data_IF_184276860599
#
_entry.id   IF_184276860599
#
_cell.length_a   1.000
_cell.length_b   1.000
_cell.length_c   1.000
_cell.angle_alpha   90.00
_cell.angle_beta   90.00
_cell.angle_gamma   90.00
#
_symmetry.space_group_name_H-M   'P 1'
#
loop_
_entity.id
_entity.type
_entity.pdbx_description
1 polymer ?
#
# COMPACT_ATOMS: atom_id res chain seq x y z
N UNK A 1 -26.60 19.25 -28.70
CA UNK A 1 -26.03 17.86 -28.90
C UNK A 1 -25.42 17.36 -27.07
N UNK A 2 -26.68 16.45 -26.86
CA UNK A 2 -26.16 15.94 -26.46
C UNK A 2 -24.65 14.33 -25.86
N UNK A 3 -24.02 14.49 -24.83
CA UNK A 3 -22.91 13.58 -24.68
C UNK A 3 -22.13 14.21 -23.27
N UNK A 4 -21.88 13.89 -22.55
CA UNK A 4 -21.69 12.46 -22.38
C UNK A 4 -22.30 12.81 -20.18
N UNK A 5 -23.16 12.15 -19.83
CA UNK A 5 -23.44 12.16 -18.62
C UNK A 5 -23.32 10.36 -18.03
N UNK A 6 -21.99 10.08 -18.56
CA UNK A 6 -21.20 8.99 -17.72
C UNK A 6 -20.56 9.50 -16.47
N UNK A 7 -21.40 9.90 -15.23
CA UNK A 7 -21.25 10.32 -13.86
C UNK A 7 -20.16 9.00 -14.07
N UNK A 8 -18.87 8.81 -14.12
CA UNK A 8 -18.24 7.58 -13.41
C UNK A 8 -18.09 7.35 -12.15
N UNK A 9 -18.33 6.32 -11.87
CA UNK A 9 -18.22 5.90 -9.98
C UNK A 9 -16.91 6.07 -9.73
N UNK A 10 -15.41 6.92 -10.59
CA UNK A 10 -14.69 6.86 -10.61
C UNK A 10 -14.01 7.84 -9.52
N UNK A 11 -13.41 7.89 -8.60
CA UNK A 11 -13.43 9.28 -7.54
C UNK A 11 -12.21 10.56 -8.73
N UNK A 12 -11.36 10.06 -9.67
CA UNK A 12 -10.79 11.25 -10.58
C UNK A 12 -10.73 11.61 -12.06
N UNK A 13 -11.02 12.29 -12.36
CA UNK A 13 -10.96 12.47 -13.96
C UNK A 13 -9.83 11.92 -14.71
N UNK A 14 -9.84 11.86 -16.15
CA UNK A 14 -8.34 11.65 -16.89
C UNK A 14 -7.16 12.16 -16.52
N UNK A 15 -7.45 13.71 -15.93
CA UNK A 15 -6.29 14.72 -16.02
C UNK A 15 -5.71 14.30 -14.70
N UNK A 16 -6.74 14.39 -13.34
CA UNK A 16 -6.57 14.25 -12.09
C UNK A 16 -5.66 12.57 -11.82
N UNK A 17 -6.10 12.03 -12.58
CA UNK A 17 -5.13 10.53 -12.27
C UNK A 17 -3.99 10.14 -13.43
N UNK A 18 -3.79 11.09 -14.58
CA UNK A 18 -2.56 11.34 -15.16
C UNK A 18 -1.60 12.26 -13.95
N UNK A 19 -2.15 12.64 -13.47
CA UNK A 19 -1.12 14.12 -12.21
C UNK A 19 -1.01 12.79 -11.42
N UNK A 20 -1.64 12.24 -10.52
CA UNK A 20 -1.85 11.36 -9.27
C UNK A 20 -0.93 9.72 -9.82
N UNK A 21 -0.69 9.49 -11.24
CA UNK A 21 0.30 8.42 -11.67
C UNK A 21 1.70 9.23 -12.03
N UNK A 22 1.75 10.41 -12.37
CA UNK A 22 3.19 11.45 -12.10
C UNK A 22 3.58 12.17 -10.88
N UNK A 23 2.35 11.97 -9.61
CA UNK A 23 2.92 12.20 -8.67
C UNK A 23 3.53 10.33 -7.90
N UNK A 24 2.90 9.87 -7.88
CA UNK A 24 3.19 8.20 -7.76
C UNK A 24 4.66 8.16 -8.19
N UNK A 25 4.92 7.95 -9.47
CA UNK A 25 5.87 7.87 -10.26
C UNK A 25 6.82 8.72 -9.84
N UNK A 26 7.06 9.59 -9.52
CA UNK A 26 8.09 10.56 -9.04
C UNK A 26 8.18 10.24 -7.38
N UNK A 27 7.84 9.60 -6.00
CA UNK A 27 7.94 9.34 -4.98
C UNK A 27 8.56 8.29 -5.36
N UNK A 28 7.83 6.92 -6.02
CA UNK A 28 8.41 5.81 -6.36
C UNK A 28 8.92 5.19 -8.08
N UNK A 29 9.71 5.93 -8.55
CA UNK A 29 10.09 5.40 -9.48
C UNK A 29 10.74 3.91 -10.01
N UNK A 30 10.42 3.73 -10.78
CA UNK A 30 10.60 1.96 -11.21
C UNK A 30 12.42 1.84 -11.11
N UNK A 31 12.50 0.60 -10.65
CA UNK A 31 14.23 0.22 -10.75
C UNK A 31 14.81 0.48 -12.01
N UNK A 32 16.27 0.68 -12.00
CA UNK A 32 17.11 0.81 -13.47
C UNK A 32 17.04 -0.58 -13.55
N UNK A 33 16.88 -1.56 -12.96
CA UNK A 33 16.76 -2.86 -13.03
C UNK A 33 15.94 -3.54 -13.88
N UNK A 34 14.76 -2.84 -13.80
CA UNK A 34 13.26 -2.97 -13.69
C UNK A 34 12.70 -4.61 -12.75
N UNK A 35 13.58 -4.89 -11.92
CA UNK A 35 13.27 -5.46 -11.06
C UNK A 35 11.75 -4.94 -10.05
N UNK A 36 11.81 -4.26 -9.95
CA UNK A 36 10.91 -3.18 -9.21
C UNK A 36 9.81 -2.31 -10.26
N UNK A 37 8.56 -2.04 -9.81
CA UNK A 37 7.51 -1.53 -10.95
C UNK A 37 7.58 0.13 -10.22
N UNK A 38 7.32 0.83 -11.06
CA UNK A 38 6.82 2.45 -10.59
C UNK A 38 5.46 2.44 -9.90
N UNK A 39 5.89 3.62 -8.91
CA UNK A 39 3.86 3.25 -8.38
C UNK A 39 2.74 3.77 -8.98
N UNK A 40 3.17 4.34 -10.14
CA UNK A 40 2.44 4.75 -11.38
C UNK A 40 1.75 3.50 -12.24
N UNK A 41 2.46 2.20 -12.25
CA UNK A 41 1.76 1.19 -12.19
C UNK A 41 1.09 0.26 -11.70
N UNK A 42 0.65 0.82 -10.40
CA UNK A 42 -0.29 0.32 -9.52
C UNK A 42 -1.75 1.17 -9.51
N UNK A 43 -2.90 0.10 -9.24
CA UNK A 43 -4.40 1.42 -9.24
C UNK A 43 -4.51 2.13 -7.87
N UNK A 44 -3.24 2.74 -7.95
CA UNK A 44 -3.62 3.66 -6.60
C UNK A 44 -4.90 4.31 -6.44
N UNK A 45 -5.47 5.18 -7.51
CA UNK A 45 -7.03 5.38 -7.39
C UNK A 45 -7.67 4.54 -6.66
N UNK A 46 -8.18 3.23 -7.39
CA UNK A 46 -8.71 2.12 -6.42
C UNK A 46 -8.14 1.66 -5.69
N UNK A 47 -7.11 1.99 -4.98
CA UNK A 47 -6.59 1.59 -3.73
C UNK A 47 -6.68 2.56 -2.36
N UNK A 48 -7.32 3.96 -2.96
CA UNK A 48 -7.81 5.46 -1.95
C UNK A 48 -9.03 5.35 -1.77
N UNK A 49 -9.94 4.93 -2.95
CA UNK A 49 -11.67 4.72 -2.93
C UNK A 49 -11.88 3.61 -1.55
N UNK A 50 -11.03 2.68 -1.68
CA UNK A 50 -11.58 1.19 -0.65
C UNK A 50 -10.62 1.81 0.65
N UNK A 51 -9.34 2.26 0.77
CA UNK A 51 -8.70 2.47 1.82
C UNK A 51 -8.65 4.08 2.90
N UNK A 52 -8.77 4.49 1.81
CA UNK A 52 -8.53 6.14 2.14
C UNK A 52 -9.99 7.02 1.81
N UNK A 53 -10.78 7.01 2.13
CA UNK A 53 -12.00 7.28 1.43
C UNK A 53 -11.62 8.95 1.63
N UNK A 54 -11.78 8.94 3.10
CA UNK A 54 -11.74 10.20 3.58
C UNK A 54 -10.86 10.95 3.16
N UNK A 55 -9.63 10.51 2.75
CA UNK A 55 -8.14 11.44 1.73
C UNK A 55 -8.66 11.60 0.33
N UNK A 56 -9.83 11.28 0.06
CA UNK A 56 -10.04 12.07 -1.36
C UNK A 56 -10.11 13.24 -2.08
N UNK A 57 -10.95 13.78 -0.79
CA UNK A 57 -11.57 15.64 -1.39
C UNK A 57 -9.81 16.11 -1.08
N UNK A 58 -9.10 16.05 0.10
CA UNK A 58 -8.09 16.39 0.05
C UNK A 58 -6.90 16.23 -0.82
N UNK A 59 -6.97 14.92 -1.55
CA UNK A 59 -6.12 14.32 -2.49
C UNK A 59 -6.63 15.22 -4.20
N UNK A 60 -7.84 15.57 -4.06
CA UNK A 60 -8.44 16.41 -5.32
C UNK A 60 -7.29 17.92 -5.55
N UNK A 61 -7.62 18.43 -3.99
CA UNK A 61 -7.54 19.62 -4.09
C UNK A 61 -5.49 19.59 -4.20
N UNK A 62 -4.88 18.97 -3.63
CA UNK A 62 -3.47 18.22 -4.25
C UNK A 62 -3.26 18.32 -5.55
N UNK A 63 -3.93 17.55 -6.43
CA UNK A 63 -3.65 17.54 -7.67
C UNK A 63 -4.31 18.53 -8.46
N UNK A 64 -5.09 19.06 -7.81
CA UNK A 64 -5.37 20.63 -8.56
C UNK A 64 -4.17 21.79 -8.39
N UNK A 65 -3.18 21.47 -7.68
CA UNK A 65 -2.39 22.23 -7.48
C UNK A 65 -0.80 21.89 -8.75
N UNK A 66 -0.96 21.32 -9.63
CA UNK A 66 -0.51 20.17 -10.25
C UNK A 66 -1.27 20.66 -11.73
N UNK A 67 -0.52 21.13 -13.04
CA UNK A 67 -0.65 21.12 -14.17
C UNK A 67 -0.71 19.95 -15.06
N UNK A 68 -1.12 19.96 -16.10
CA UNK A 68 -0.85 19.15 -17.32
C UNK A 68 0.73 19.13 -17.57
N UNK A 69 1.43 20.04 -17.45
CA UNK A 69 2.89 20.40 -17.19
C UNK A 69 3.44 19.88 -16.63
N UNK A 70 3.34 19.25 -15.52
CA UNK A 70 3.56 18.69 -15.05
C UNK A 70 4.05 17.49 -15.04
N UNK A 71 2.85 16.13 -15.65
CA UNK A 71 3.01 15.04 -16.08
C UNK A 71 4.44 15.05 -17.04
N UNK A 72 4.60 15.68 -18.01
CA UNK A 72 5.59 15.77 -19.21
C UNK A 72 6.42 15.94 -18.52
N UNK A 73 7.08 16.40 -17.48
CA UNK A 73 8.31 16.67 -16.92
C UNK A 73 9.12 15.92 -16.48
N UNK A 74 10.49 16.43 -16.91
CA UNK A 74 11.57 15.12 -16.30
C UNK A 74 11.81 15.21 -15.17
N UNK A 75 12.12 13.88 -14.62
CA UNK A 75 11.92 13.43 -13.33
C UNK A 75 12.73 14.72 -12.17
N UNK A 76 13.92 15.41 -12.50
CA UNK A 76 14.31 15.96 -12.08
C UNK A 76 13.46 17.21 -11.36
N UNK A 77 12.69 17.53 -12.55
CA UNK A 77 11.57 18.81 -12.73
C UNK A 77 10.72 18.80 -11.74
N UNK A 78 9.91 17.44 -11.75
CA UNK A 78 8.90 16.77 -10.84
C UNK A 78 9.49 16.52 -9.93
N UNK A 79 10.79 16.44 -9.31
CA UNK A 79 11.79 16.39 -8.16
C UNK A 79 11.39 17.75 -7.09
N UNK A 80 12.14 18.59 -7.67
CA UNK A 80 11.87 19.73 -7.43
C UNK A 80 10.23 20.17 -7.14
N UNK A 81 9.26 20.04 -7.72
CA UNK A 81 8.10 20.56 -7.54
C UNK A 81 7.28 20.07 -6.16
N UNK A 82 7.46 18.42 -6.35
CA UNK A 82 7.70 17.55 -5.04
C UNK A 82 8.13 18.19 -3.47
N UNK A 83 9.54 18.83 -3.91
CA UNK A 83 9.86 19.03 -2.75
C UNK A 83 9.43 20.27 -2.28
N UNK A 84 9.28 21.24 -3.32
CA UNK A 84 8.74 22.68 -2.52
C UNK A 84 7.15 22.19 -2.11
N UNK A 85 5.90 21.23 -2.71
CA UNK A 85 4.98 20.83 -1.74
C UNK A 85 5.28 20.30 -0.32
N UNK A 86 6.11 19.67 -0.34
CA UNK A 86 6.49 18.55 0.88
C UNK A 86 6.87 20.06 1.86
N UNK A 87 7.42 20.94 1.54
CA UNK A 87 7.89 22.09 2.17
C UNK A 87 6.71 23.03 2.89
N UNK A 88 6.10 23.03 2.02
CA UNK A 88 4.29 24.10 1.80
C UNK A 88 3.40 23.56 2.73
N UNK A 89 3.35 22.35 2.56
CA UNK A 89 2.46 21.43 3.31
C UNK A 89 2.82 19.94 3.60
N UNK A 90 3.52 20.14 4.67
CA UNK A 90 4.11 18.66 5.27
C UNK A 90 3.16 17.33 5.47
N UNK A 91 2.28 17.95 6.34
CA UNK A 91 1.23 17.11 6.63
C UNK A 91 0.64 16.40 5.42
N UNK A 92 -0.39 17.26 4.76
CA UNK A 92 -0.85 17.10 2.97
C UNK A 92 0.26 15.54 2.60
N UNK A 93 1.78 16.17 2.18
CA UNK A 93 2.49 15.45 2.03
C UNK A 93 2.95 14.36 2.28
N UNK A 94 2.98 14.03 3.73
CA UNK A 94 2.79 12.99 4.44
C UNK A 94 2.03 12.00 4.48
N UNK A 95 0.74 12.70 4.29
CA UNK A 95 -0.41 11.83 3.74
C UNK A 95 -0.17 11.21 2.66
N UNK A 96 0.02 12.32 1.52
CA UNK A 96 0.53 11.46 0.38
C UNK A 96 1.17 10.56 0.30
N UNK A 97 2.71 10.38 0.65
CA UNK A 97 3.26 9.34 0.74
C UNK A 97 3.17 8.40 1.51
N UNK A 98 2.37 8.59 2.47
CA UNK A 98 1.91 7.37 3.59
C UNK A 98 0.89 6.24 2.39
N UNK A 99 -0.02 6.83 1.88
CA UNK A 99 -0.87 6.31 0.82
C UNK A 99 -0.45 5.57 -0.46
N UNK A 100 0.73 6.43 -0.81
CA UNK A 100 1.75 5.40 -1.94
C UNK A 100 2.69 4.20 -1.39
N UNK A 101 3.13 4.38 -0.13
CA UNK A 101 3.59 3.43 0.03
C UNK A 101 2.67 2.48 0.35
N UNK A 102 1.58 2.61 1.04
CA UNK A 102 0.45 1.85 1.51
C UNK A 102 0.52 1.04 0.33
N UNK A 103 -0.38 1.75 -1.05
CA UNK A 103 -0.56 0.82 -1.82
C UNK A 103 0.40 0.10 -2.69
N UNK A 104 1.83 0.88 -2.71
CA UNK A 104 3.44 0.02 -3.08
C UNK A 104 3.31 -1.22 -2.69
N UNK A 105 3.10 -1.29 -1.06
CA UNK A 105 4.17 -2.27 -0.63
C UNK A 105 3.16 -3.39 -0.16
N UNK A 106 2.00 -3.19 -1.11
CA UNK A 106 0.81 -4.23 -1.34
C UNK A 106 0.76 -4.99 -2.26
N UNK A 107 1.71 -4.70 -3.15
CA UNK A 107 1.93 -5.13 -4.83
C UNK A 107 2.69 -6.13 -4.66
N UNK A 108 1.89 -7.57 -4.93
CA UNK A 108 2.33 -8.77 -5.45
C UNK A 108 4.22 -8.65 -5.67
N UNK A 109 4.10 -7.95 -6.68
CA UNK A 109 5.74 -7.97 -7.56
C UNK A 109 6.52 -7.07 -6.70
N UNK A 110 5.90 -6.12 -5.84
CA UNK A 110 7.43 -5.39 -4.89
C UNK A 110 7.50 -6.27 -3.83
N UNK A 111 6.17 -7.29 -3.17
CA UNK A 111 6.72 -7.87 -2.13
C UNK A 111 7.66 -9.29 -2.67
N UNK A 112 7.29 -9.45 -3.85
CA UNK A 112 8.15 -10.67 -4.67
C UNK A 112 9.76 -10.08 -4.38
N UNK A 113 9.96 -9.15 -4.82
CA UNK A 113 11.15 -8.33 -5.53
C UNK A 113 11.62 -8.01 -3.89
N UNK A 114 11.00 -7.77 -2.50
CA UNK A 114 12.00 -7.62 -1.38
C UNK A 114 11.76 -9.43 -0.97
N UNK A 115 11.70 -9.93 -1.34
CA UNK A 115 11.78 -11.36 -0.99
C UNK A 115 10.85 -12.08 0.36
N UNK A 116 9.37 -11.02 0.03
CA UNK A 116 8.46 -11.85 1.14
C UNK A 116 7.63 -12.42 0.22
N UNK A 117 8.08 -14.22 0.56
CA UNK A 117 7.05 -14.78 -0.50
C UNK A 117 6.27 -14.94 0.30
N UNK A 118 5.02 -14.79 -1.29
CA UNK A 118 4.02 -15.29 -1.45
C UNK A 118 3.51 -16.32 -0.28
N UNK A 119 2.68 -16.42 0.55
CA UNK A 119 3.10 -17.05 1.98
C UNK A 119 2.56 -17.43 3.01
N UNK A 120 1.22 -17.94 3.47
CA UNK A 120 0.91 -17.76 4.99
C UNK A 120 2.05 -17.67 5.97
N UNK A 121 2.19 -16.25 6.86
CA UNK A 121 3.19 -15.91 7.61
C UNK A 121 4.02 -17.20 8.55
N UNK A 122 2.87 -18.58 8.72
CA UNK A 122 3.20 -19.84 9.20
C UNK A 122 2.67 -20.63 7.80
N UNK A 123 4.00 -20.85 7.01
CA UNK A 123 4.06 -21.92 6.03
C UNK A 123 3.61 -23.34 6.84
N UNK A 124 5.23 -23.52 7.66
CA UNK A 124 5.17 -24.36 8.14
C UNK A 124 5.47 -24.37 9.61
N UNK A 125 4.18 -24.74 10.51
CA UNK A 125 4.48 -24.84 11.91
C UNK A 125 5.97 -25.40 12.23
N UNK A 126 6.00 -24.79 13.17
CA UNK A 126 7.49 -25.43 14.24
C UNK A 126 7.55 -26.85 14.06
N UNK A 127 8.72 -27.79 13.45
CA UNK A 127 8.84 -29.11 14.00
C UNK A 127 8.94 -29.16 14.96
N UNK A 128 8.03 -29.55 15.68
CA UNK A 128 7.60 -30.21 17.26
C UNK A 128 8.52 -31.25 17.32
N UNK A 129 10.02 -31.14 17.76
CA UNK A 129 10.62 -32.21 18.21
C UNK A 129 9.79 -33.37 19.18
N UNK A 130 9.26 -34.91 18.60
CA UNK A 130 8.68 -35.60 19.54
C UNK A 130 9.09 -35.04 21.23
N UNK A 131 8.58 -34.45 21.92
CA UNK A 131 8.75 -34.10 22.92
C UNK A 131 8.92 -35.91 23.95
N UNK A 132 9.74 -35.66 25.01
CA UNK A 132 9.50 -36.98 25.73
C UNK A 132 7.98 -37.39 26.78
N UNK A 133 7.18 -37.95 25.89
CA UNK A 133 6.01 -38.08 26.78
C UNK A 133 6.32 -38.80 28.13
N UNK A 134 7.18 -39.38 28.52
CA UNK A 134 7.20 -39.63 29.99
C UNK A 134 7.49 -38.61 30.93
N UNK A 135 7.81 -37.29 30.49
CA UNK A 135 7.58 -35.82 31.28
C UNK A 135 6.04 -35.55 31.80
N UNK A 136 5.05 -36.50 30.95
CA UNK A 136 3.50 -36.28 31.45
C UNK A 136 3.03 -37.57 32.68
N UNK A 137 3.95 -38.55 32.51
CA UNK A 137 3.57 -40.03 33.61
C UNK A 137 3.04 -39.24 35.10
N UNK A 138 3.89 -37.96 35.24
CA UNK A 138 3.50 -37.52 36.51
C UNK A 138 2.23 -36.90 36.86
N UNK A 139 1.79 -36.17 35.53
CA UNK A 139 0.85 -35.32 35.71
C UNK A 139 -0.58 -36.49 35.56
N UNK A 140 -0.27 -37.19 34.64
CA UNK A 140 -1.17 -38.64 34.43
C UNK A 140 -1.33 -39.72 35.56
N UNK A 141 -0.44 -39.45 36.35
CA UNK A 141 -0.40 -40.36 37.82
C UNK A 141 -1.21 -39.14 38.65
N UNK A 142 -1.62 -38.35 38.70
CA UNK A 142 -2.39 -37.58 39.69
C UNK A 142 -3.30 -36.12 39.12
N UNK A 143 -4.75 -36.92 38.27
CA UNK A 143 -5.62 -36.83 37.81
C UNK A 143 -6.52 -35.28 37.91
N UNK A 144 -5.99 -35.01 39.46
CA UNK A 144 -6.72 -33.69 40.39
C UNK A 144 -6.47 -32.38 40.02
N UNK A 145 -5.72 -32.05 39.14
CA UNK A 145 -6.03 -30.62 39.00
C UNK A 145 -6.40 -29.86 37.26
N UNK A 146 -7.19 -30.83 36.58
CA UNK A 146 -7.71 -30.12 35.88
C UNK A 146 -8.93 -29.15 35.85
N UNK A 147 -9.19 -28.42 35.66
CA UNK A 147 -10.95 -27.66 35.87
C UNK A 147 -11.76 -27.99 34.84
N UNK A 148 -12.58 -28.71 35.40
CA UNK A 148 -13.77 -29.22 34.67
C UNK A 148 -14.06 -27.90 34.11
N UNK A 149 -14.38 -27.95 33.00
CA UNK A 149 -15.58 -26.61 32.42
C UNK A 149 -17.05 -27.31 32.98
N UNK A 150 -17.46 -26.76 34.10
CA UNK A 150 -18.87 -27.39 34.10
C UNK A 150 -19.53 -26.56 32.89
N UNK A 151 -20.65 -27.15 32.34
CA UNK A 151 -21.94 -27.27 31.15
C UNK A 151 -23.51 -25.92 31.80
#
# INVERSE_FOLDING_TARGET
MNDELIASDAPFDDVQRDILGALADTLVPASDDGAMPSAKELDLAGYLARNASDFLAELAEILARFDDGFVSEPLDARCERMQAFSEAEPESFGRLLAEVYGCYYQDARVLAGIGVGAGPPFPRGNTVEPGDLSLLDPVLANPTNWRREVS
#
